data_IF_123194459918
#
_entry.id   IF_123194459918
#
_cell.length_a   1.000
_cell.length_b   1.000
_cell.length_c   1.000
_cell.angle_alpha   90.00
_cell.angle_beta   90.00
_cell.angle_gamma   90.00
#
_symmetry.space_group_name_H-M   'P 1'
#
loop_
_entity.id
_entity.type
_entity.pdbx_description
1 polymer ?
#
# COMPACT_ATOMS: atom_id res chain seq x y z
N UNK A 1 37.82 54.73 -56.09
CA UNK A 1 38.33 53.44 -56.01
C UNK A 1 36.89 53.62 -54.92
N UNK A 2 36.32 52.29 -55.50
CA UNK A 2 34.72 52.31 -55.47
C UNK A 2 34.41 50.11 -54.95
N UNK A 3 34.85 50.00 -53.71
CA UNK A 3 34.79 49.05 -52.92
C UNK A 3 33.03 48.31 -52.77
N UNK A 4 32.51 47.76 -54.03
CA UNK A 4 31.24 47.22 -53.51
C UNK A 4 31.17 46.33 -52.72
N UNK A 5 30.64 46.30 -51.26
CA UNK A 5 30.54 45.22 -50.35
C UNK A 5 29.20 44.33 -50.95
N UNK A 6 29.38 43.24 -51.47
CA UNK A 6 28.10 42.45 -51.64
C UNK A 6 27.71 41.96 -50.20
N UNK A 7 26.53 42.24 -49.71
CA UNK A 7 25.83 42.32 -48.59
C UNK A 7 25.26 40.67 -48.78
N UNK A 8 25.51 39.11 -49.28
CA UNK A 8 24.93 37.98 -49.22
C UNK A 8 23.89 38.14 -48.11
N UNK A 9 22.93 38.03 -48.27
CA UNK A 9 21.79 37.80 -47.33
C UNK A 9 21.79 36.27 -47.25
N UNK A 10 21.99 35.48 -46.30
CA UNK A 10 21.70 34.04 -45.96
C UNK A 10 20.72 33.79 -45.35
N UNK A 11 19.80 33.59 -45.97
CA UNK A 11 18.38 33.25 -45.49
C UNK A 11 18.42 32.16 -44.70
N UNK A 12 19.01 31.98 -43.86
CA UNK A 12 18.80 30.84 -43.03
C UNK A 12 17.15 30.17 -42.68
N UNK A 13 16.67 29.70 -43.50
CA UNK A 13 15.35 28.79 -43.13
C UNK A 13 15.30 27.72 -42.51
N UNK A 14 15.23 27.82 -40.80
CA UNK A 14 14.73 27.32 -40.06
C UNK A 14 13.89 26.55 -39.93
N UNK A 15 13.42 25.16 -41.45
CA UNK A 15 12.41 24.16 -41.59
C UNK A 15 12.24 24.09 -40.37
N UNK A 16 11.71 24.09 -39.60
CA UNK A 16 11.02 23.27 -38.00
C UNK A 16 10.42 21.93 -38.83
N UNK A 17 10.32 20.89 -38.09
CA UNK A 17 9.65 19.75 -38.22
C UNK A 17 8.93 20.06 -37.92
N UNK A 18 7.41 19.57 -38.16
CA UNK A 18 6.29 19.65 -37.93
C UNK A 18 6.74 18.30 -36.41
N UNK A 19 6.28 19.19 -35.28
CA UNK A 19 5.87 18.40 -33.91
C UNK A 19 5.06 17.10 -34.78
N UNK A 20 5.58 15.87 -34.36
CA UNK A 20 4.63 14.94 -34.56
C UNK A 20 3.98 14.56 -32.99
N UNK A 21 2.95 15.12 -33.10
CA UNK A 21 1.98 15.43 -31.89
C UNK A 21 1.40 14.05 -32.36
N UNK A 22 2.70 12.84 -31.69
CA UNK A 22 2.41 11.57 -31.52
C UNK A 22 1.05 11.48 -30.04
N UNK A 23 -0.35 11.12 -30.67
CA UNK A 23 -0.88 10.46 -29.59
C UNK A 23 -0.45 10.30 -28.09
N UNK A 24 -0.15 11.22 -27.32
CA UNK A 24 -0.24 11.19 -26.42
C UNK A 24 -0.56 9.64 -25.64
N UNK A 25 -0.01 8.25 -25.30
CA UNK A 25 -0.52 6.91 -25.03
C UNK A 25 -1.31 7.41 -23.67
N UNK A 26 -2.28 8.04 -23.67
CA UNK A 26 -3.54 7.91 -22.72
C UNK A 26 -3.51 6.19 -22.02
N UNK A 27 -3.21 5.46 -22.54
CA UNK A 27 -2.54 4.33 -22.16
C UNK A 27 -2.02 4.01 -20.76
N UNK A 28 -1.43 5.23 -20.26
CA UNK A 28 -0.82 4.86 -18.93
C UNK A 28 -2.36 4.81 -17.63
N UNK A 29 -3.33 5.70 -18.60
CA UNK A 29 -4.55 5.06 -17.23
C UNK A 29 -5.37 3.51 -17.76
N UNK A 30 -5.06 2.78 -18.64
CA UNK A 30 -5.47 1.79 -19.08
C UNK A 30 -4.34 0.72 -18.73
N UNK A 31 -3.10 0.62 -18.29
CA UNK A 31 -2.31 -0.01 -17.47
C UNK A 31 -2.96 -0.47 -16.28
N UNK A 32 -2.86 0.57 -15.53
CA UNK A 32 -3.29 0.60 -14.22
C UNK A 32 -4.70 -0.50 -14.06
N UNK A 33 -5.59 -1.07 -15.24
CA UNK A 33 -7.01 -1.51 -14.92
C UNK A 33 -5.91 -2.88 -15.68
N UNK A 34 -5.71 -3.09 -16.63
CA UNK A 34 -5.05 -4.79 -16.51
C UNK A 34 -3.91 -5.08 -15.38
N UNK A 35 -3.77 -4.88 -14.25
CA UNK A 35 -2.79 -4.66 -13.49
C UNK A 35 -4.06 -5.71 -12.37
N UNK A 36 -5.41 -5.04 -13.10
CA UNK A 36 -6.22 -6.08 -12.12
C UNK A 36 -6.56 -7.40 -12.19
N UNK A 37 -5.64 -8.16 -13.15
CA UNK A 37 -5.51 -10.14 -13.38
C UNK A 37 -5.35 -10.49 -12.39
N UNK A 38 -3.77 -9.72 -11.55
CA UNK A 38 -3.74 -10.14 -10.30
C UNK A 38 -4.47 -9.44 -9.07
N UNK A 39 -5.42 -9.44 -8.55
CA UNK A 39 -6.27 -9.16 -7.40
C UNK A 39 -5.16 -9.90 -6.45
N UNK A 40 -3.46 -9.20 -6.12
CA UNK A 40 -2.83 -9.57 -4.84
C UNK A 40 -4.02 -9.53 -4.10
N UNK A 41 -4.39 -10.71 -3.17
CA UNK A 41 -5.31 -11.01 -2.13
C UNK A 41 -5.00 -10.52 -1.10
N UNK A 42 -6.10 -8.83 -0.88
CA UNK A 42 -5.42 -8.48 0.09
C UNK A 42 -5.12 -9.10 1.31
N UNK A 43 -4.49 -8.67 2.24
CA UNK A 43 -4.01 -9.78 3.55
C UNK A 43 -5.41 -9.50 4.58
N UNK A 44 -6.38 -8.64 4.01
CA UNK A 44 -7.79 -9.00 4.75
C UNK A 44 -8.58 -10.12 4.20
N UNK A 45 -8.56 -10.01 2.83
CA UNK A 45 -8.99 -11.67 2.23
C UNK A 45 -8.76 -12.70 2.82
N UNK A 46 -7.27 -13.13 3.48
CA UNK A 46 -6.33 -14.48 3.41
C UNK A 46 -7.16 -15.04 5.02
N UNK A 47 -7.59 -14.00 5.69
CA UNK A 47 -8.09 -14.08 7.01
C UNK A 47 -9.60 -14.82 7.09
N UNK A 48 -9.90 -13.91 6.19
CA UNK A 48 -11.56 -13.99 5.66
C UNK A 48 -11.73 -15.33 4.97
N UNK A 49 -10.92 -15.95 3.69
CA UNK A 49 -11.11 -16.73 3.46
C UNK A 49 -10.50 -18.15 3.90
N UNK A 50 -9.63 -18.42 5.06
CA UNK A 50 -9.00 -18.97 5.75
C UNK A 50 -8.71 -18.35 7.25
N UNK A 51 -9.84 -19.08 8.09
CA UNK A 51 -10.38 -18.77 9.12
C UNK A 51 -8.72 -19.41 10.06
N UNK A 52 -7.85 -20.36 9.97
CA UNK A 52 -6.78 -20.91 10.56
C UNK A 52 -5.76 -19.95 10.04
N UNK A 53 -5.43 -18.76 9.22
CA UNK A 53 -4.26 -18.36 8.52
C UNK A 53 -4.03 -17.41 9.77
N UNK A 54 -2.57 -17.05 10.18
CA UNK A 54 -2.22 -16.23 11.08
C UNK A 54 -0.97 -16.08 10.33
N UNK A 55 -0.34 -14.39 10.79
CA UNK A 55 0.18 -13.83 9.85
C UNK A 55 1.01 -13.09 11.07
N UNK A 56 2.90 -12.44 10.66
CA UNK A 56 3.61 -11.78 11.24
C UNK A 56 4.00 -10.77 11.06
N UNK A 57 3.66 -9.37 11.29
CA UNK A 57 3.69 -8.15 10.88
C UNK A 57 4.58 -7.49 11.46
N UNK A 58 5.53 -6.82 10.58
CA UNK A 58 7.04 -6.00 11.40
C UNK A 58 6.02 -4.48 11.49
N UNK A 59 6.24 -3.87 12.93
CA UNK A 59 5.81 -2.41 12.87
C UNK A 59 6.38 -1.50 12.75
N UNK A 60 5.92 -0.92 11.31
CA UNK A 60 6.81 0.54 11.17
C UNK A 60 6.61 1.63 11.63
N UNK A 61 7.21 2.36 11.40
CA UNK A 61 7.10 4.13 12.07
C UNK A 61 5.82 4.19 11.61
N UNK A 62 5.03 4.97 12.41
CA UNK A 62 3.49 5.09 12.07
C UNK A 62 2.48 4.61 11.64
N UNK A 63 2.30 3.29 11.95
CA UNK A 63 1.76 2.38 12.23
C UNK A 63 0.95 2.25 13.68
N UNK A 64 -0.33 2.17 13.66
CA UNK A 64 -0.85 1.96 14.53
C UNK A 64 -1.99 0.36 14.75
N UNK A 65 -2.02 -0.60 15.89
CA UNK A 65 -3.20 -1.70 15.86
C UNK A 65 -4.23 -1.21 14.98
N UNK A 66 -4.76 -0.09 14.78
CA UNK A 66 -6.32 0.46 14.38
C UNK A 66 -5.91 0.06 12.67
N UNK A 67 -4.73 0.61 12.22
CA UNK A 67 -4.65 0.56 11.06
C UNK A 67 -4.05 -0.87 10.11
N UNK A 68 -3.64 -1.38 10.80
CA UNK A 68 -2.62 -2.99 10.76
C UNK A 68 -4.14 -4.06 10.95
N UNK A 69 -5.00 -3.72 12.46
CA UNK A 69 -6.39 -4.40 12.22
C UNK A 69 -7.17 -3.79 10.64
N UNK A 70 -7.06 -3.01 10.67
CA UNK A 70 -7.96 -2.52 9.04
C UNK A 70 -7.63 -3.34 7.69
N UNK A 71 -6.04 -3.47 7.67
CA UNK A 71 -5.51 -3.77 6.62
C UNK A 71 -5.50 -5.59 6.63
N UNK A 72 -5.57 -6.16 7.64
CA UNK A 72 -5.41 -7.83 7.89
C UNK A 72 -6.79 -8.28 7.81
N UNK A 73 -7.47 -7.49 8.71
CA UNK A 73 -9.02 -8.10 9.24
C UNK A 73 -10.41 -7.46 8.81
N UNK A 74 -10.46 -6.43 8.07
CA UNK A 74 -11.10 -6.03 7.36
C UNK A 74 -12.84 -6.73 7.13
N UNK A 75 -12.18 -7.88 6.08
CA UNK A 75 -13.03 -8.58 5.72
C UNK A 75 -13.15 -9.72 6.72
N UNK A 76 -12.89 -10.06 8.13
CA UNK A 76 -12.89 -11.29 8.90
C UNK A 76 -13.99 -11.31 9.72
N UNK A 77 -15.42 -9.83 9.28
CA UNK A 77 -16.54 -10.39 10.04
C UNK A 77 -16.25 -10.19 11.83
N UNK A 78 -15.23 -9.76 12.17
CA UNK A 78 -14.88 -9.98 13.91
C UNK A 78 -15.10 -8.50 14.03
N UNK A 79 -15.96 -8.37 15.56
CA UNK A 79 -16.11 -7.46 16.06
C UNK A 79 -14.48 -6.41 16.27
N UNK A 80 -14.04 -5.42 16.44
CA UNK A 80 -12.80 -4.62 16.65
C UNK A 80 -11.94 -4.44 17.81
N UNK A 81 -13.10 -5.21 19.16
CA UNK A 81 -12.77 -4.64 20.26
C UNK A 81 -11.98 -5.95 20.59
N UNK A 82 -12.53 -6.93 20.16
CA UNK A 82 -12.34 -8.61 20.30
C UNK A 82 -11.04 -8.34 19.71
N UNK A 83 -11.17 -8.36 18.31
CA UNK A 83 -9.27 -8.01 17.66
C UNK A 83 -8.60 -7.41 18.12
N UNK A 84 -8.80 -6.40 18.93
CA UNK A 84 -7.84 -5.11 19.46
C UNK A 84 -7.39 -6.24 21.21
N UNK A 85 -8.26 -6.58 21.81
CA UNK A 85 -8.15 -7.18 22.86
C UNK A 85 -7.06 -8.75 22.49
N UNK A 86 -7.32 -9.52 21.28
CA UNK A 86 -6.87 -10.79 21.06
C UNK A 86 -5.30 -10.60 21.00
N UNK A 87 -5.12 -9.36 20.31
CA UNK A 87 -4.13 -9.11 18.98
C UNK A 87 -2.81 -8.42 20.24
N UNK A 88 -3.38 -8.03 21.27
CA UNK A 88 -2.57 -6.93 22.93
C UNK A 88 -2.34 -8.44 23.45
N UNK A 89 -3.27 -9.11 24.00
CA UNK A 89 -2.87 -10.68 24.54
C UNK A 89 -1.85 -11.28 24.06
N UNK A 90 -1.86 -11.60 22.57
CA UNK A 90 -0.74 -12.67 22.17
C UNK A 90 0.48 -11.85 21.71
N UNK A 91 0.62 -10.23 22.14
CA UNK A 91 1.63 -9.93 21.55
C UNK A 91 2.51 -8.93 22.93
N UNK A 92 2.13 -9.42 23.92
CA UNK A 92 2.21 -8.22 25.46
C UNK A 92 3.55 -7.48 25.24
N UNK A 93 4.72 -8.19 25.01
CA UNK A 93 5.82 -7.25 24.67
C UNK A 93 6.07 -6.01 23.30
N UNK A 94 4.93 -6.03 22.99
CA UNK A 94 4.75 -5.33 21.76
C UNK A 94 3.87 -3.70 22.14
N UNK A 95 3.26 -3.96 22.93
CA UNK A 95 2.52 -2.90 23.39
C UNK A 95 2.89 -2.47 24.67
N UNK A 96 2.96 -0.88 24.94
CA UNK A 96 3.66 0.19 26.72
C UNK A 96 2.05 -0.41 26.92
N UNK A 97 2.44 -0.95 28.61
CA UNK A 97 1.82 -1.55 29.71
C UNK A 97 0.56 -1.84 28.98
N UNK A 98 0.66 -2.91 27.63
CA UNK A 98 -0.49 -3.60 27.05
C UNK A 98 -1.70 -2.57 26.52
N UNK A 99 -1.63 -1.18 26.35
CA UNK A 99 -2.17 -0.22 25.71
C UNK A 99 -2.24 -0.60 23.76
N UNK A 100 -3.48 -0.48 23.41
CA UNK A 100 -3.41 -1.00 22.28
C UNK A 100 -3.65 0.41 21.24
N UNK A 101 -3.33 1.59 22.18
CA UNK A 101 -2.75 2.53 21.77
C UNK A 101 -1.15 2.82 20.99
N UNK A 102 -0.30 2.22 21.82
CA UNK A 102 0.79 2.80 22.41
C UNK A 102 1.38 1.59 21.83
N UNK A 103 2.36 1.58 20.32
CA UNK A 103 2.31 0.06 19.85
C UNK A 103 4.41 0.44 19.29
N UNK A 104 4.81 -0.22 19.44
CA UNK A 104 6.25 -0.42 19.72
C UNK A 104 6.97 -0.29 18.23
N UNK A 105 7.75 0.73 17.33
CA UNK A 105 8.41 0.68 15.59
C UNK A 105 9.36 -0.50 16.48
N UNK A 106 9.46 -1.18 15.28
CA UNK A 106 10.38 -2.43 14.81
C UNK A 106 9.94 -3.79 15.77
N UNK A 107 8.86 -3.75 16.14
CA UNK A 107 8.37 -4.97 16.89
C UNK A 107 7.81 -6.09 15.79
N UNK A 108 7.96 -7.27 16.09
CA UNK A 108 6.93 -7.88 15.00
C UNK A 108 5.85 -8.42 15.48
N UNK A 109 4.68 -7.86 15.41
CA UNK A 109 3.31 -8.44 16.07
C UNK A 109 3.05 -10.05 15.03
N UNK A 110 2.74 -11.05 16.15
CA UNK A 110 2.11 -11.98 15.88
C UNK A 110 0.31 -12.05 15.27
N UNK A 111 0.05 -12.02 14.58
CA UNK A 111 -1.37 -11.51 13.96
C UNK A 111 -2.17 -13.16 14.17
N UNK A 112 -2.98 -13.13 15.22
CA UNK A 112 -3.54 -14.62 15.46
C UNK A 112 -4.75 -15.03 14.10
N UNK A 113 -5.10 -16.03 13.88
CA UNK A 113 -6.21 -16.63 12.85
C UNK A 113 -7.37 -16.02 13.91
N UNK A 114 -8.37 -16.11 12.61
CA UNK A 114 -10.03 -15.93 13.21
C UNK A 114 -10.55 -17.15 14.25
N UNK A 115 -10.01 -18.28 14.16
CA UNK A 115 -10.58 -19.16 14.90
C UNK A 115 -9.81 -19.34 16.53
N UNK A 116 -8.18 -18.56 16.35
CA UNK A 116 -7.75 -18.26 17.45
C UNK A 116 -8.14 -17.02 18.90
N UNK A 117 -8.47 -16.30 17.69
CA UNK A 117 -9.11 -14.72 18.08
C UNK A 117 -10.62 -15.19 19.19
N UNK A 118 -11.45 -16.06 18.14
CA UNK A 118 -12.59 -16.85 18.48
C UNK A 118 -12.41 -17.68 19.82
N UNK A 119 -11.58 -18.30 20.10
CA UNK A 119 -11.33 -19.56 21.22
C UNK A 119 -10.81 -18.72 22.14
N UNK A 120 -10.03 -17.89 22.34
CA UNK A 120 -9.43 -16.42 23.16
C UNK A 120 -10.28 -15.76 23.96
N UNK A 121 -11.56 -15.53 23.23
CA UNK A 121 -12.46 -14.81 23.62
C UNK A 121 -13.89 -15.52 24.65
N UNK A 122 -14.06 -16.96 23.96
CA UNK A 122 -14.83 -17.82 24.12
C UNK A 122 -14.53 -18.67 25.69
N UNK A 123 -13.26 -18.73 25.92
CA UNK A 123 -12.12 -18.97 27.15
C UNK A 123 -11.53 -18.10 27.32
N UNK A 124 -11.98 -17.23 28.21
CA UNK A 124 -10.92 -16.21 28.91
C UNK A 124 -10.00 -16.65 30.25
#
# INVERSE_FOLDING_TARGET
MLRILLLTCLAFSVTMPPALAGPFPLVVLENDQRQTGEKSKSSASKFAENPDHSERHEVKKGDSLFKIINKYYADAGLDRNFLELAIVKANRGAFVRNNPNFLYAGRVLHLPSVNQIKSMVMHP
#
